data_IF_590621175831
#
_entry.id   IF_590621175831
#
_cell.length_a   1.000
_cell.length_b   1.000
_cell.length_c   1.000
_cell.angle_alpha   90.00
_cell.angle_beta   90.00
_cell.angle_gamma   90.00
#
_symmetry.space_group_name_H-M   'P 1'
#
loop_
_entity.id
_entity.type
_entity.pdbx_description
1 polymer ?
#
# COMPACT_ATOMS: atom_id res chain seq x y z
N UNK A 1 16.64 -4.22 31.92
CA UNK A 1 15.52 -4.25 30.66
C UNK A 1 15.06 -2.73 30.00
N UNK A 2 15.45 -2.23 29.05
CA UNK A 2 15.25 -0.92 29.01
C UNK A 2 13.69 -1.51 28.31
N UNK A 3 12.62 -0.47 28.94
CA UNK A 3 11.36 -0.54 27.94
C UNK A 3 11.35 0.16 27.06
N UNK A 4 11.13 -1.05 26.08
CA UNK A 4 11.30 -0.98 24.50
C UNK A 4 10.08 0.84 23.56
N UNK A 5 9.90 1.29 24.21
CA UNK A 5 8.92 1.75 24.31
C UNK A 5 9.47 3.75 23.69
N UNK A 6 10.45 3.49 23.68
CA UNK A 6 11.51 4.72 23.18
C UNK A 6 12.02 4.27 21.70
N UNK A 7 11.91 3.45 20.99
CA UNK A 7 12.71 2.96 20.31
C UNK A 7 11.82 3.71 18.62
N UNK A 8 12.71 4.64 18.42
CA UNK A 8 11.22 5.39 17.27
C UNK A 8 11.36 4.50 15.32
N UNK A 9 11.22 4.55 14.87
CA UNK A 9 11.03 4.32 13.53
C UNK A 9 10.79 5.24 12.42
N UNK A 10 11.27 5.45 11.60
CA UNK A 10 11.20 6.41 10.37
C UNK A 10 11.42 5.39 9.40
N UNK A 11 10.18 5.61 8.49
CA UNK A 11 9.76 5.04 7.01
C UNK A 11 9.97 5.78 5.98
N UNK A 12 10.71 5.88 5.05
CA UNK A 12 11.19 6.47 4.03
C UNK A 12 10.29 5.84 3.16
N UNK A 13 9.31 6.53 2.38
CA UNK A 13 8.41 6.00 1.40
C UNK A 13 8.59 7.04 0.10
N UNK A 14 9.62 6.98 -0.85
CA UNK A 14 9.30 7.41 -2.47
C UNK A 14 8.53 6.55 -3.03
N UNK A 15 7.54 7.39 -3.80
CA UNK A 15 6.27 7.05 -4.24
C UNK A 15 6.51 6.51 -5.63
N UNK A 16 7.03 6.10 -6.28
CA UNK A 16 7.05 4.89 -7.85
C UNK A 16 6.04 4.63 -8.23
N UNK A 17 5.52 3.45 -7.46
CA UNK A 17 4.31 2.85 -8.53
C UNK A 17 2.93 2.99 -7.60
N UNK A 18 2.62 4.42 -8.65
CA UNK A 18 1.19 4.69 -7.83
C UNK A 18 1.10 4.87 -6.33
N UNK A 19 -0.38 3.43 -6.29
CA UNK A 19 -0.51 3.56 -4.53
C UNK A 19 -0.27 2.39 -4.38
N UNK A 20 1.11 1.26 -4.64
CA UNK A 20 1.48 0.07 -4.28
C UNK A 20 2.08 0.28 -3.28
N UNK A 21 3.24 1.49 -3.44
CA UNK A 21 4.80 1.77 -2.48
C UNK A 21 3.98 2.45 -0.95
N UNK A 22 2.90 3.70 -1.10
CA UNK A 22 2.77 4.40 -0.15
C UNK A 22 1.48 3.70 0.22
N UNK A 23 0.79 2.57 -0.17
CA UNK A 23 -0.21 1.76 0.39
C UNK A 23 0.55 0.74 1.36
N UNK A 24 1.57 0.44 0.85
CA UNK A 24 2.30 -0.86 1.51
C UNK A 24 2.79 -0.03 2.54
N UNK A 25 3.44 0.86 2.75
CA UNK A 25 4.38 1.51 3.49
C UNK A 25 3.14 2.33 4.65
N UNK A 26 2.25 2.91 4.02
CA UNK A 26 1.09 3.28 5.38
C UNK A 26 0.40 2.16 5.67
N UNK A 27 0.04 0.82 4.96
CA UNK A 27 -0.19 -0.16 6.40
C UNK A 27 0.13 -0.78 6.72
N UNK A 28 1.94 -0.93 6.53
CA UNK A 28 3.08 -1.29 7.55
C UNK A 28 3.39 -0.50 8.63
N UNK A 29 2.65 0.90 8.39
CA UNK A 29 2.94 2.02 9.57
C UNK A 29 2.28 2.14 10.46
N UNK A 30 0.71 1.56 10.14
CA UNK A 30 -0.61 1.80 10.86
C UNK A 30 -0.17 0.27 11.84
N UNK A 31 0.44 -0.83 11.16
CA UNK A 31 0.14 -2.04 11.73
C UNK A 31 1.42 -1.32 13.05
N UNK A 32 2.79 -0.80 12.91
CA UNK A 32 3.65 -0.93 13.59
C UNK A 32 3.46 0.14 14.98
N UNK A 33 2.96 1.08 14.73
CA UNK A 33 1.56 1.96 15.17
C UNK A 33 1.07 1.62 16.67
N UNK A 34 -0.03 0.41 15.82
CA UNK A 34 -1.09 0.54 16.18
C UNK A 34 -1.58 -1.02 16.83
N UNK A 35 -0.55 -1.77 16.72
CA UNK A 35 -0.68 -3.19 17.22
C UNK A 35 0.56 -3.63 18.05
N UNK A 36 1.75 -2.88 17.54
CA UNK A 36 3.01 -3.25 18.21
C UNK A 36 3.09 -1.45 19.01
N UNK A 37 2.88 -0.67 19.33
CA UNK A 37 2.86 0.88 19.85
C UNK A 37 4.44 1.53 19.83
N UNK A 38 4.52 1.23 18.46
CA UNK A 38 5.73 1.53 17.89
C UNK A 38 5.63 3.25 17.58
N UNK A 39 6.58 4.55 18.06
CA UNK A 39 6.42 5.64 17.40
C UNK A 39 7.02 5.50 16.08
N UNK A 40 6.27 5.52 14.96
CA UNK A 40 6.32 6.00 13.44
C UNK A 40 6.30 7.25 13.41
N UNK A 41 7.55 7.83 12.22
CA UNK A 41 7.43 8.60 11.68
C UNK A 41 7.22 8.03 9.85
N UNK A 42 6.42 8.64 9.31
CA UNK A 42 6.29 8.18 7.59
C UNK A 42 6.74 9.34 6.56
N UNK A 43 8.00 9.38 6.06
CA UNK A 43 8.24 10.33 5.37
C UNK A 43 7.91 10.03 3.40
N UNK A 44 7.20 10.95 3.15
CA UNK A 44 7.02 10.04 1.72
C UNK A 44 7.23 11.77 1.12
N UNK A 45 7.63 11.34 -0.32
CA UNK A 45 7.81 12.53 -1.93
C UNK A 45 6.46 13.14 -1.88
N UNK A 46 5.57 12.39 -2.82
CA UNK A 46 4.26 12.68 -3.17
C UNK A 46 3.30 12.78 -2.37
N UNK A 47 2.65 14.07 -1.78
CA UNK A 47 2.14 14.38 -0.97
C UNK A 47 0.28 14.27 -1.27
N UNK A 48 0.73 14.16 -2.80
CA UNK A 48 -0.92 14.65 -3.64
C UNK A 48 -1.03 13.10 -3.84
N UNK A 49 -0.35 11.85 -4.01
CA UNK A 49 -0.68 11.01 -4.29
C UNK A 49 -1.08 9.66 -3.02
N UNK A 50 -0.24 10.54 -1.40
CA UNK A 50 -0.54 9.58 -0.42
C UNK A 50 -2.00 10.33 0.39
N UNK A 51 -2.37 11.11 -0.10
CA UNK A 51 -3.74 12.09 0.17
C UNK A 51 -5.07 11.55 0.12
N UNK A 52 -4.76 10.21 -1.54
CA UNK A 52 -5.65 9.54 -1.80
C UNK A 52 -5.60 8.44 -0.82
N UNK A 53 -4.92 7.89 -0.20
CA UNK A 53 -4.56 6.41 0.33
C UNK A 53 -4.73 6.68 1.62
N UNK A 54 -4.38 8.20 2.20
CA UNK A 54 -4.54 8.37 3.42
C UNK A 54 -5.58 8.95 4.34
N UNK A 55 -6.54 8.34 5.19
CA UNK A 55 -7.72 9.00 4.40
C UNK A 55 -7.94 10.43 6.00
N UNK A 56 -8.30 11.59 5.18
CA UNK A 56 -8.37 12.78 6.12
C UNK A 56 -6.67 13.50 6.03
N UNK A 57 -5.76 13.21 5.18
CA UNK A 57 -4.72 13.97 5.05
C UNK A 57 -4.81 14.75 4.51
N UNK A 58 -4.24 16.02 5.01
CA UNK A 58 -4.18 17.76 4.27
C UNK A 58 -2.58 18.08 4.34
N UNK A 59 -1.55 17.86 2.60
CA UNK A 59 -0.50 18.36 2.83
C UNK A 59 -0.40 19.53 3.23
N UNK A 60 -1.14 21.25 3.03
CA UNK A 60 -1.34 21.96 3.18
C UNK A 60 -1.22 22.02 5.13
N UNK A 61 -1.43 21.24 5.62
CA UNK A 61 -1.50 21.13 7.13
C UNK A 61 0.28 20.81 7.99
N UNK A 62 1.19 20.62 7.06
CA UNK A 62 2.44 20.00 7.12
C UNK A 62 2.59 18.59 7.77
N UNK A 63 2.96 18.69 9.05
CA UNK A 63 3.11 17.03 9.46
C UNK A 63 2.07 17.01 10.59
N UNK A 64 1.79 15.93 10.60
CA UNK A 64 -0.04 15.88 11.12
C UNK A 64 0.03 13.91 11.59
N UNK A 65 -0.32 13.79 12.57
CA UNK A 65 -0.23 12.48 13.24
C UNK A 65 -1.94 12.01 12.85
N UNK A 66 -1.65 10.69 12.14
CA UNK A 66 -2.88 9.85 11.76
C UNK A 66 -2.89 8.77 11.76
N UNK A 67 -3.92 7.92 12.51
CA UNK A 67 -3.98 6.66 12.87
C UNK A 67 -2.72 6.40 13.79
N UNK A 68 -2.47 7.02 14.79
CA UNK A 68 -1.07 7.24 15.39
C UNK A 68 0.50 6.86 14.73
N UNK A 69 0.18 7.66 13.27
CA UNK A 69 1.67 7.23 12.57
C UNK A 69 1.88 9.09 12.22
N UNK A 70 3.24 9.70 12.79
CA UNK A 70 3.63 10.86 12.25
C UNK A 70 3.75 11.17 10.86
N UNK A 71 2.94 11.58 9.83
CA UNK A 71 3.15 11.88 8.43
C UNK A 71 4.43 13.27 8.38
N UNK A 72 5.57 12.61 7.48
CA UNK A 72 6.29 13.79 7.48
C UNK A 72 6.32 13.83 6.01
N UNK A 73 6.57 15.18 5.52
CA UNK A 73 6.81 15.64 3.68
C UNK A 73 8.48 14.60 4.35
N UNK A 74 8.74 14.43 2.25
CA UNK A 74 10.28 14.03 2.61
C UNK A 74 11.25 15.35 2.53
N UNK A 75 12.18 14.90 3.58
CA UNK A 75 13.39 15.81 3.77
C UNK A 75 14.22 16.73 3.01
N UNK A 76 14.26 17.82 2.70
CA UNK A 76 15.34 18.48 1.90
C UNK A 76 16.45 17.74 2.66
N UNK A 77 17.73 17.69 1.46
CA UNK A 77 19.28 17.92 2.14
C UNK A 77 20.13 18.80 2.72
N UNK A 78 19.24 20.02 3.71
CA UNK A 78 19.44 20.94 4.21
C UNK A 78 19.09 20.72 5.84
N UNK A 79 17.67 19.72 5.75
CA UNK A 79 17.12 19.59 7.05
C UNK A 79 17.94 19.23 7.83
N UNK A 80 17.90 19.26 9.54
CA UNK A 80 18.57 18.30 10.12
C UNK A 80 17.65 17.74 11.08
N UNK A 81 17.02 17.11 10.53
CA UNK A 81 16.74 15.59 11.34
C UNK A 81 17.19 14.92 12.12
N UNK A 82 17.04 14.48 13.55
CA UNK A 82 17.43 13.48 14.24
C UNK A 82 16.91 12.07 13.85
N UNK A 83 17.69 11.23 13.07
CA UNK A 83 17.64 9.60 12.53
C UNK A 83 16.78 9.30 14.01
N UNK A 84 15.84 8.33 13.41
CA UNK A 84 15.54 6.85 14.27
C UNK A 84 16.87 5.99 14.81
N UNK A 85 15.64 5.22 15.83
CA UNK A 85 16.82 3.70 15.83
C UNK A 85 17.07 3.03 14.96
N UNK A 86 15.80 2.82 14.35
CA UNK A 86 14.98 2.10 13.41
C UNK A 86 14.86 2.66 12.42
N UNK A 87 15.78 2.65 11.12
CA UNK A 87 14.99 3.29 9.60
C UNK A 87 14.99 2.09 8.66
N UNK A 88 13.98 2.42 8.05
CA UNK A 88 13.14 1.86 6.57
C UNK A 88 13.55 2.47 5.68
N UNK A 89 14.36 1.82 4.88
CA UNK A 89 14.50 2.88 3.63
C UNK A 89 13.59 1.73 2.59
N UNK A 90 12.41 2.25 2.00
CA UNK A 90 11.47 1.02 1.52
C UNK A 90 11.74 0.96 -0.09
N UNK A 91 11.82 -0.39 -0.82
CA UNK A 91 12.40 -0.23 -2.32
C UNK A 91 13.45 0.14 -2.96
N UNK A 92 14.74 0.16 -2.08
CA UNK A 92 15.50 1.09 -2.25
C UNK A 92 15.31 2.57 -2.48
N UNK A 93 14.58 3.51 -2.17
CA UNK A 93 14.57 4.44 -2.23
C UNK A 93 15.67 5.47 -2.38
N UNK A 94 16.87 5.37 -1.84
CA UNK A 94 17.75 6.25 -1.07
C UNK A 94 16.85 6.37 0.47
N UNK A 95 17.80 7.60 1.47
CA UNK A 95 17.64 8.35 1.89
C UNK A 95 18.10 9.87 1.62
N UNK A 96 17.94 10.53 1.80
CA UNK A 96 18.63 11.97 2.01
C UNK A 96 20.04 12.12 3.03
N UNK A 97 20.83 12.46 2.14
CA UNK A 97 22.41 12.32 2.92
C UNK A 97 22.81 12.99 4.24
N UNK A 98 22.27 14.21 4.34
CA UNK A 98 22.20 14.78 5.87
C UNK A 98 21.59 13.55 6.88
N UNK A 99 20.14 12.73 6.42
CA UNK A 99 20.13 12.22 7.37
C UNK A 99 20.83 10.91 7.81
N UNK A 100 21.46 10.39 6.71
CA UNK A 100 22.15 9.34 6.33
C UNK A 100 23.35 9.20 7.13
N UNK A 101 24.09 10.57 6.96
CA UNK A 101 25.34 10.92 7.86
C UNK A 101 25.25 11.67 8.83
N UNK A 102 23.73 11.47 9.66
CA UNK A 102 23.31 11.74 10.89
C UNK A 102 23.24 10.54 11.94
N UNK A 103 23.15 9.32 11.04
CA UNK A 103 23.08 7.90 11.53
C UNK A 103 23.91 7.66 12.31
N UNK A 104 23.71 6.55 13.44
CA UNK A 104 24.98 6.34 14.50
C UNK A 104 25.07 4.96 14.15
N UNK A 105 26.44 4.50 14.73
CA UNK A 105 26.42 2.97 14.39
C UNK A 105 25.87 2.27 15.59
N UNK A 106 24.71 2.31 16.13
CA UNK A 106 23.70 1.34 16.28
C UNK A 106 22.74 1.45 15.69
N UNK A 107 21.99 2.64 14.95
CA UNK A 107 20.81 2.46 14.04
C UNK A 107 20.83 1.21 13.48
N UNK A 108 19.78 0.72 13.42
CA UNK A 108 19.25 -0.64 12.53
C UNK A 108 18.52 0.05 10.98
N UNK A 109 19.28 -0.02 10.28
CA UNK A 109 18.68 0.12 8.59
C UNK A 109 18.59 -0.66 7.95
N UNK A 110 17.62 -0.98 7.53
CA UNK A 110 17.05 -2.42 6.63
C UNK A 110 16.01 -1.95 5.65
N UNK A 111 16.38 -2.52 4.40
CA UNK A 111 15.99 -2.22 3.34
C UNK A 111 14.54 -2.93 2.91
N UNK A 112 13.63 -2.69 2.88
CA UNK A 112 12.20 -3.25 2.68
C UNK A 112 11.89 -3.53 1.25
N UNK A 113 11.77 -4.50 0.52
CA UNK A 113 12.31 -4.92 -0.58
C UNK A 113 10.54 -5.16 -1.37
N UNK A 114 10.25 -5.12 -2.29
CA UNK A 114 8.88 -6.28 -2.67
C UNK A 114 8.58 -6.86 -2.37
N UNK A 115 7.54 -7.54 -2.59
CA UNK A 115 7.28 -9.02 -2.38
C UNK A 115 7.47 -9.40 -3.75
N UNK A 116 7.96 -10.76 -3.23
CA UNK A 116 8.22 -11.68 -4.08
C UNK A 116 8.08 -13.47 -4.17
N UNK A 117 7.80 -14.28 -5.27
CA UNK A 117 7.72 -15.90 -4.77
C UNK A 117 8.84 -16.44 -5.48
N UNK A 118 9.91 -15.95 -5.64
CA UNK A 118 10.87 -16.43 -6.58
C UNK A 118 11.48 -16.96 -5.17
N UNK A 119 12.13 -18.49 -5.34
CA UNK A 119 12.61 -18.86 -4.68
C UNK A 119 14.29 -18.11 -3.98
N UNK A 120 15.08 -17.43 -4.59
CA UNK A 120 16.23 -17.21 -4.46
C UNK A 120 16.03 -16.21 -3.13
N UNK A 121 14.96 -15.22 -3.29
CA UNK A 121 14.53 -14.51 -1.54
C UNK A 121 15.19 -14.85 -0.52
N UNK A 122 14.59 -16.36 -0.19
CA UNK A 122 14.95 -16.83 0.43
C UNK A 122 16.27 -16.94 1.32
N UNK A 123 17.38 -16.57 0.48
CA UNK A 123 18.75 -17.08 0.62
C UNK A 123 19.07 -15.05 0.90
N UNK A 124 18.42 -14.83 0.87
CA UNK A 124 19.04 -12.97 0.59
C UNK A 124 17.99 -11.98 1.90
N UNK A 125 17.23 -12.66 2.68
CA UNK A 125 16.50 -12.13 3.62
C UNK A 125 17.37 -12.22 4.49
N UNK A 126 17.09 -11.23 5.84
CA UNK A 126 17.93 -10.93 6.49
C UNK A 126 19.32 -10.59 6.18
N UNK A 127 19.93 -10.85 5.14
CA UNK A 127 21.21 -10.50 4.95
C UNK A 127 21.76 -9.25 5.40
N UNK A 128 22.90 -8.92 6.32
CA UNK A 128 23.79 -7.58 5.69
C UNK A 128 24.26 -7.42 4.74
N UNK A 129 24.46 -6.14 4.39
CA UNK A 129 25.43 -5.08 2.99
C UNK A 129 25.70 -4.01 4.32
N UNK A 130 27.32 -4.19 4.41
CA UNK A 130 28.35 -3.60 4.91
C UNK A 130 28.31 -2.36 4.42
N UNK A 131 28.14 -0.94 4.46
CA UNK A 131 28.49 0.12 4.00
C UNK A 131 29.84 0.93 4.10
N UNK A 132 30.27 1.73 3.43
CA UNK A 132 31.49 2.31 4.01
C UNK A 132 31.77 3.54 4.81
N UNK A 133 30.36 3.99 5.35
CA UNK A 133 29.94 4.55 6.81
C UNK A 133 30.64 3.84 8.19
N UNK A 134 30.07 2.66 7.75
CA UNK A 134 30.17 1.46 9.35
C UNK A 134 28.97 1.28 9.47
N UNK A 135 28.47 1.42 9.00
CA UNK A 135 26.80 1.01 9.08
C UNK A 135 26.28 -0.04 8.30
N UNK A 136 25.23 -1.13 8.71
CA UNK A 136 25.13 -2.20 7.93
C UNK A 136 23.61 -2.43 7.54
N UNK A 137 23.51 -2.11 6.08
CA UNK A 137 22.09 -1.85 5.59
C UNK A 137 21.62 -3.48 5.30
N UNK A 138 20.37 -3.84 6.43
CA UNK A 138 19.96 -4.89 6.03
C UNK A 138 18.50 -5.64 4.98
N UNK A 139 18.40 -6.45 4.38
CA UNK A 139 17.60 -6.45 3.24
C UNK A 139 16.37 -7.41 4.23
N UNK A 140 15.33 -6.70 4.18
CA UNK A 140 14.05 -7.46 4.40
C UNK A 140 13.56 -7.63 3.01
N UNK A 141 13.29 -8.75 2.83
CA UNK A 141 12.48 -9.49 1.62
C UNK A 141 10.99 -9.87 2.07
N UNK A 142 10.14 -9.57 1.47
CA UNK A 142 8.65 -9.87 2.15
C UNK A 142 8.66 -11.32 1.28
N UNK A 143 7.83 -12.52 1.42
CA UNK A 143 7.76 -13.29 0.58
C UNK A 143 6.61 -14.67 1.31
N UNK A 144 6.68 -15.71 0.55
CA UNK A 144 5.46 -16.76 1.41
C UNK A 144 5.92 -18.00 1.71
N UNK A 145 7.49 -17.88 2.44
CA UNK A 145 8.05 -18.98 2.82
C UNK A 145 8.40 -18.26 4.17
N UNK A 146 8.51 -19.54 5.02
CA UNK A 146 8.89 -19.01 6.65
C UNK A 146 10.38 -18.34 6.43
N UNK A 147 10.92 -19.17 5.44
CA UNK A 147 12.92 -18.37 5.33
C UNK A 147 12.50 -16.36 4.27
N UNK A 148 11.42 -15.87 4.50
CA UNK A 148 11.40 -14.65 4.11
C UNK A 148 10.95 -14.02 5.40
N UNK A 149 10.31 -12.68 4.85
CA UNK A 149 10.11 -11.87 5.79
C UNK A 149 7.70 -11.79 6.36
N UNK A 150 7.84 -12.72 5.13
CA UNK A 150 6.05 -13.00 5.77
C UNK A 150 5.80 -11.82 4.79
N UNK A 151 4.05 -11.84 4.89
CA UNK A 151 3.32 -11.12 4.19
C UNK A 151 2.82 -9.81 5.87
N UNK A 152 2.78 -8.67 5.15
CA UNK A 152 1.69 -7.82 6.17
C UNK A 152 0.39 -8.35 6.35
N UNK A 153 0.34 -8.31 7.41
CA UNK A 153 -1.29 -9.04 7.70
C UNK A 153 -2.16 -8.70 9.19
N UNK A 154 -3.01 -7.67 9.36
CA UNK A 154 -3.32 -7.43 10.56
C UNK A 154 -3.74 -8.56 11.22
N UNK A 155 -4.11 -8.59 12.70
CA UNK A 155 -4.41 -9.84 13.50
C UNK A 155 -5.95 -9.69 13.49
N UNK A 156 -6.42 -9.08 12.98
CA UNK A 156 -7.93 -9.10 12.50
C UNK A 156 -8.75 -9.13 11.37
N UNK A 157 -7.81 -8.80 10.48
CA UNK A 157 -8.04 -9.24 9.29
C UNK A 157 -9.40 -10.17 8.10
N UNK A 158 -9.06 -11.35 9.33
CA UNK A 158 -9.60 -13.10 8.91
C UNK A 158 -11.22 -12.60 9.42
N UNK A 159 -11.17 -11.90 10.90
CA UNK A 159 -12.45 -11.96 11.37
C UNK A 159 -13.90 -10.88 10.72
N UNK A 160 -13.31 -10.19 9.95
CA UNK A 160 -14.73 -9.62 8.57
C UNK A 160 -14.81 -10.54 7.56
N UNK A 161 -14.54 -11.48 7.80
CA UNK A 161 -14.85 -12.51 6.74
C UNK A 161 -16.22 -13.26 6.58
N UNK A 162 -16.36 -13.59 8.14
CA UNK A 162 -17.31 -14.24 8.65
C UNK A 162 -18.99 -13.42 8.32
N UNK A 163 -19.06 -12.10 8.78
CA UNK A 163 -19.93 -11.52 8.89
C UNK A 163 -20.17 -11.22 7.46
N UNK A 164 -19.47 -10.71 6.44
CA UNK A 164 -20.02 -10.65 5.12
C UNK A 164 -20.25 -11.48 4.36
N UNK A 165 -20.74 -12.57 4.64
CA UNK A 165 -21.78 -14.03 4.10
C UNK A 165 -23.04 -13.23 4.33
N UNK A 166 -23.19 -12.65 3.60
CA UNK A 166 -24.93 -11.60 3.47
C UNK A 166 -25.30 -12.72 2.03
N UNK A 167 -26.53 -13.18 2.36
CA UNK A 167 -27.41 -13.92 1.84
C UNK A 167 -27.84 -13.31 0.89
N UNK A 168 -26.48 -12.81 -0.79
CA UNK A 168 -27.21 -13.29 -1.68
C UNK A 168 -27.14 -13.68 -3.07
N UNK A 169 -28.56 -14.00 -3.61
CA UNK A 169 -28.88 -14.88 -4.38
C UNK A 169 -27.87 -15.51 -5.18
N UNK A 170 -28.03 -16.97 -4.64
CA UNK A 170 -26.79 -18.08 -5.34
C UNK A 170 -26.22 -18.22 -5.98
N UNK A 171 -26.36 -17.22 -7.16
CA UNK A 171 -25.99 -17.32 -8.60
C UNK A 171 -25.24 -16.44 -9.21
N UNK A 172 -25.65 -15.32 -8.73
CA UNK A 172 -24.69 -13.99 -9.30
C UNK A 172 -22.93 -13.56 -9.11
N UNK A 173 -22.56 -14.06 -10.34
CA UNK A 173 -20.84 -13.96 -10.17
C UNK A 173 -20.70 -12.37 -9.79
N UNK A 174 -19.72 -11.93 -8.62
CA UNK A 174 -19.19 -10.84 -8.66
C UNK A 174 -17.58 -10.67 -8.77
N UNK A 175 -17.51 -9.41 -9.20
CA UNK A 175 -15.83 -9.64 -9.67
C UNK A 175 -15.48 -8.00 -9.22
N UNK A 176 -14.86 -7.51 -8.27
CA UNK A 176 -14.23 -6.17 -8.13
C UNK A 176 -12.98 -6.27 -9.18
N UNK A 177 -12.85 -5.32 -10.34
CA UNK A 177 -12.20 -5.26 -11.22
C UNK A 177 -10.77 -3.89 -10.87
N UNK A 178 -9.87 -4.44 -10.28
CA UNK A 178 -8.40 -3.10 -9.94
C UNK A 178 -7.62 -3.32 -11.15
N UNK A 179 -7.21 -3.15 -12.42
CA UNK A 179 -5.78 -3.06 -13.06
C UNK A 179 -5.11 -2.00 -13.54
N UNK A 180 -4.14 -2.17 -14.37
CA UNK A 180 -3.27 -1.32 -14.94
C UNK A 180 -3.77 -1.11 -16.59
N UNK A 181 -3.87 0.06 -16.53
CA UNK A 181 -4.79 0.87 -18.08
C UNK A 181 -3.90 -0.41 -19.50
N UNK A 182 -3.22 -1.28 -19.73
CA UNK A 182 -2.75 -2.01 -20.60
C UNK A 182 -3.39 -3.31 -20.37
N UNK A 183 -4.47 -3.79 -19.45
CA UNK A 183 -5.36 -5.00 -19.19
C UNK A 183 -6.19 -5.29 -20.06
N UNK A 184 -6.49 -6.42 -20.72
CA UNK A 184 -7.44 -6.71 -21.66
C UNK A 184 -8.83 -6.36 -20.93
N UNK A 185 -9.06 -5.16 -20.74
CA UNK A 185 -10.23 -4.99 -19.99
C UNK A 185 -11.67 -5.11 -20.88
N UNK A 186 -11.73 -3.98 -21.90
CA UNK A 186 -12.76 -4.48 -23.23
C UNK A 186 -13.46 -6.12 -23.56
N UNK A 187 -12.31 -6.92 -23.59
CA UNK A 187 -12.62 -8.03 -23.88
C UNK A 187 -12.91 -8.98 -22.96
N UNK A 188 -12.55 -9.22 -21.58
CA UNK A 188 -13.21 -9.34 -20.09
C UNK A 188 -14.61 -8.76 -20.71
N UNK A 189 -14.98 -7.79 -20.38
CA UNK A 189 -16.17 -7.26 -20.29
C UNK A 189 -17.34 -7.88 -21.29
N UNK A 190 -16.64 -7.70 -22.59
CA UNK A 190 -17.36 -8.41 -23.73
C UNK A 190 -17.57 -9.82 -23.47
N UNK A 191 -16.70 -10.83 -22.82
CA UNK A 191 -16.73 -12.34 -22.83
C UNK A 191 -17.88 -12.03 -21.27
N UNK A 192 -18.06 -11.05 -20.44
CA UNK A 192 -18.99 -10.91 -19.44
C UNK A 192 -20.50 -10.83 -19.56
N UNK A 193 -20.36 -9.54 -20.56
CA UNK A 193 -21.44 -9.28 -21.26
C UNK A 193 -22.54 -10.61 -22.42
N UNK A 194 -21.68 -11.74 -23.15
CA UNK A 194 -22.42 -12.93 -23.53
C UNK A 194 -22.50 -14.25 -22.99
N UNK A 195 -22.10 -13.78 -21.08
CA UNK A 195 -22.11 -15.17 -20.57
C UNK A 195 -23.95 -15.15 -20.21
N UNK A 196 -24.15 -16.57 -19.65
CA UNK A 196 -25.55 -17.05 -19.48
C UNK A 196 -25.39 -16.64 -17.91
N UNK A 197 -24.45 -16.47 -17.49
CA UNK A 197 -24.61 -16.02 -16.07
C UNK A 197 -25.00 -15.12 -15.34
N UNK A 198 -25.96 -13.92 -14.76
CA UNK A 198 -26.01 -12.89 -14.36
C UNK A 198 -24.47 -12.62 -13.13
N UNK A 199 -24.06 -10.78 -14.07
CA UNK A 199 -22.65 -10.89 -13.33
C UNK A 199 -22.26 -9.75 -12.74
N UNK A 200 -22.08 -9.16 -11.60
CA UNK A 200 -21.93 -7.51 -11.22
C UNK A 200 -20.66 -7.45 -11.18
N UNK A 201 -19.80 -6.95 -12.13
CA UNK A 201 -18.65 -5.68 -12.17
C UNK A 201 -18.59 -4.51 -10.93
N UNK A 202 -17.90 -4.84 -10.18
CA UNK A 202 -17.31 -3.69 -9.30
C UNK A 202 -15.86 -3.15 -9.58
N UNK A 203 -16.23 -1.60 -10.04
CA UNK A 203 -15.20 -0.88 -10.56
C UNK A 203 -14.99 0.27 -9.91
N UNK A 204 -13.98 0.12 -8.74
CA UNK A 204 -13.39 1.35 -7.88
C UNK A 204 -12.66 2.39 -9.10
N UNK A 205 -13.11 3.43 -8.36
CA UNK A 205 -12.25 5.21 -9.30
C UNK A 205 -10.84 4.85 -9.73
N UNK A 206 -10.36 4.74 -10.18
CA UNK A 206 -8.92 4.41 -10.76
C UNK A 206 -8.82 4.33 -12.45
N UNK A 207 -7.58 4.44 -12.97
CA UNK A 207 -6.70 4.26 -14.17
C UNK A 207 -7.77 3.99 -15.32
N UNK A 208 -8.49 2.53 -14.78
CA UNK A 208 -9.12 1.77 -15.76
C UNK A 208 -10.28 2.42 -16.30
N UNK A 209 -11.30 3.46 -15.87
CA UNK A 209 -12.37 4.41 -16.17
C UNK A 209 -12.61 4.39 -17.33
N UNK A 210 -11.90 5.17 -18.22
CA UNK A 210 -11.67 5.14 -19.55
C UNK A 210 -11.89 4.24 -20.58
N UNK A 211 -11.30 3.16 -19.99
CA UNK A 211 -11.96 1.23 -21.06
C UNK A 211 -12.96 0.82 -20.62
N UNK A 212 -13.68 1.61 -19.15
CA UNK A 212 -15.09 0.78 -18.84
C UNK A 212 -15.53 1.65 -19.68
N UNK A 213 -15.58 3.15 -19.59
CA UNK A 213 -16.49 4.21 -20.13
C UNK A 213 -16.23 3.94 -21.92
N UNK A 214 -15.47 3.31 -22.21
CA UNK A 214 -15.42 3.46 -23.74
C UNK A 214 -16.14 2.28 -24.22
N UNK A 215 -16.20 0.75 -23.49
CA UNK A 215 -16.76 -0.52 -23.59
C UNK A 215 -18.36 0.06 -23.25
N UNK A 216 -18.50 0.96 -22.28
CA UNK A 216 -20.10 1.75 -22.01
C UNK A 216 -20.87 2.50 -23.28
N UNK A 217 -19.27 3.07 -24.04
CA UNK A 217 -20.09 4.26 -24.84
C UNK A 217 -20.35 5.67 -24.04
N UNK A 218 -20.29 5.94 -23.11
CA UNK A 218 -20.43 6.84 -22.46
C UNK A 218 -18.40 7.56 -22.41
N UNK A 219 -19.29 8.72 -22.13
CA UNK A 219 -17.52 9.74 -21.84
C UNK A 219 -17.46 10.34 -20.89
N UNK A 220 -18.37 9.85 -19.84
CA UNK A 220 -18.11 10.16 -18.18
C UNK A 220 -18.99 9.09 -17.54
N UNK A 221 -18.28 8.74 -16.50
CA UNK A 221 -19.20 7.32 -15.08
C UNK A 221 -18.77 8.77 -14.07
N UNK A 222 -20.43 8.09 -13.44
CA UNK A 222 -20.11 8.99 -11.73
C UNK A 222 -19.70 7.49 -10.53
N UNK A 223 -19.46 8.26 -9.54
CA UNK A 223 -19.03 7.12 -8.39
C UNK A 223 -20.69 6.55 -7.84
N UNK A 224 -20.76 5.39 -7.43
CA UNK A 224 -22.00 4.97 -7.30
C UNK A 224 -23.19 4.62 -8.61
N UNK A 225 -22.53 4.73 -9.65
CA UNK A 225 -23.90 4.73 -10.07
C UNK A 225 -23.46 3.27 -11.11
N UNK A 226 -24.51 2.67 -11.50
CA UNK A 226 -24.58 1.09 -12.20
C UNK A 226 -25.19 1.09 -13.51
N UNK A 227 -24.75 1.08 -14.60
CA UNK A 227 -24.46 0.50 -16.00
C UNK A 227 -24.86 -1.06 -16.38
N UNK A 228 -25.93 -1.31 -17.58
CA UNK A 228 -26.77 -2.43 -17.51
C UNK A 228 -26.28 -3.03 -18.72
N UNK A 229 -25.85 -3.69 -19.13
CA UNK A 229 -25.43 -5.03 -20.40
C UNK A 229 -25.87 -6.11 -20.32
N UNK A 230 -26.94 -5.81 -21.15
CA UNK A 230 -27.37 -7.70 -20.50
C UNK A 230 -27.30 -8.34 -19.30
N UNK A 231 -27.06 -9.28 -19.05
CA UNK A 231 -26.95 -9.90 -17.83
C UNK A 231 -25.59 -9.05 -17.09
N UNK A 232 -24.66 -8.63 -17.60
CA UNK A 232 -23.82 -7.60 -16.93
C UNK A 232 -23.85 -6.11 -16.39
N UNK A 233 -23.99 -6.03 -15.06
CA UNK A 233 -23.99 -5.02 -14.12
C UNK A 233 -22.88 -4.41 -13.94
N UNK A 234 -22.50 -3.02 -14.32
CA UNK A 234 -21.17 -2.58 -14.50
C UNK A 234 -21.52 -1.00 -12.99
N UNK A 235 -20.89 -1.83 -12.18
CA UNK A 235 -20.99 -0.81 -10.56
C UNK A 235 -20.08 -0.41 -10.45
N UNK A 236 -19.90 1.15 -10.62
CA UNK A 236 -18.75 2.37 -10.38
C UNK A 236 -18.82 2.49 -8.80
N UNK A 237 -17.50 2.49 -8.69
CA UNK A 237 -17.42 2.49 -7.18
C UNK A 237 -15.99 4.01 -6.62
N UNK A 238 -16.56 4.77 -5.62
CA UNK A 238 -15.44 6.00 -5.21
C UNK A 238 -14.40 5.37 -5.36
N UNK A 239 -13.11 6.31 -4.86
CA UNK A 239 -11.75 5.64 -4.51
C UNK A 239 -12.24 5.15 -2.99
N UNK A 240 -11.75 3.72 -2.72
CA UNK A 240 -12.27 3.41 -1.65
C UNK A 240 -11.01 3.66 -0.70
N UNK A 241 -11.01 3.32 0.84
CA UNK A 241 -10.04 3.69 1.61
C UNK A 241 -9.20 1.93 1.73
N UNK A 242 -8.00 1.84 2.44
CA UNK A 242 -7.62 0.49 2.03
C UNK A 242 -8.78 -0.47 2.90
N UNK A 243 -9.61 0.03 4.08
CA UNK A 243 -9.78 -1.09 4.79
C UNK A 243 -11.02 -1.61 4.49
N UNK A 244 -11.67 -0.75 3.43
CA UNK A 244 -13.04 -0.36 2.45
C UNK A 244 -12.89 -1.36 1.39
N UNK A 245 -11.42 -1.12 0.93
CA UNK A 245 -11.13 -2.12 -0.14
C UNK A 245 -11.13 -3.70 0.08
N UNK A 246 -11.37 -3.98 1.75
CA UNK A 246 -10.46 -5.20 2.03
C UNK A 246 -12.18 -5.96 2.28
N UNK A 247 -13.08 -5.68 2.47
CA UNK A 247 -15.00 -5.40 2.33
C UNK A 247 -15.33 -5.86 1.05
#
# INVERSE_FOLDING_TARGET
>A
MQNGTDQRWDIFCRIVDNFGDIGVCWRLSQQLANTHQLPIRLFIDDLETAKKIIPGYQPELGTQIINHVEIWAWPNDDDAIQPAEVVFETFSCGIPQRYLSAMQPHTKWVNLEYLSAEKWIDEFHALPSPQASGLSRHFFFPGFTEATGGLIREPNIVAHDDAYKTNLAEQTLKISLFAYPNAPIEDLLKILQTSQQNTVVYVPSSSILPQVESFLGITQSNPNETYLRDKLHIKMLPFLSQDDYDT
#
